data_IF_775343482467
#
_entry.id   IF_775343482467
#
_cell.length_a   1.000
_cell.length_b   1.000
_cell.length_c   1.000
_cell.angle_alpha   90.00
_cell.angle_beta   90.00
_cell.angle_gamma   90.00
#
_symmetry.space_group_name_H-M   'P 1'
#
loop_
_entity.id
_entity.type
_entity.pdbx_description
1 polymer ?
#
# COMPACT_ATOMS: atom_id res chain seq x y z
N UNK A 1 12.19 -10.88 -18.52
CA UNK A 1 13.54 -10.75 -19.15
C UNK A 1 14.63 -11.10 -17.71
N UNK A 2 15.62 -11.70 -17.39
CA UNK A 2 16.24 -12.94 -16.69
C UNK A 2 16.07 -12.03 -14.78
N UNK A 3 17.07 -10.64 -15.27
CA UNK A 3 16.67 -9.25 -14.80
C UNK A 3 15.42 -9.15 -13.47
N UNK A 4 14.20 -8.90 -14.42
CA UNK A 4 12.97 -8.78 -13.44
C UNK A 4 12.59 -10.16 -12.61
N UNK A 5 12.68 -10.97 -13.25
CA UNK A 5 12.63 -12.77 -12.75
C UNK A 5 12.80 -12.91 -11.23
N UNK A 6 14.63 -12.67 -11.47
CA UNK A 6 15.44 -12.41 -10.25
C UNK A 6 14.86 -11.49 -9.08
N UNK A 7 14.76 -10.21 -9.70
CA UNK A 7 14.48 -9.32 -8.94
C UNK A 7 13.15 -9.62 -8.32
N UNK A 8 11.87 -9.76 -8.82
CA UNK A 8 10.78 -10.30 -8.38
C UNK A 8 11.20 -11.55 -6.97
N UNK A 9 11.65 -12.57 -7.39
CA UNK A 9 12.12 -13.80 -6.17
C UNK A 9 12.78 -13.17 -5.38
N UNK A 10 13.85 -12.20 -5.46
CA UNK A 10 14.29 -11.52 -4.35
C UNK A 10 13.32 -10.25 -3.26
N UNK A 11 12.01 -9.47 -4.00
CA UNK A 11 11.14 -9.74 -3.09
C UNK A 11 10.28 -10.63 -2.69
N UNK A 12 10.17 -11.29 -3.36
CA UNK A 12 9.33 -12.32 -2.04
C UNK A 12 9.91 -12.66 -1.01
N UNK A 13 11.08 -13.31 -1.39
CA UNK A 13 12.43 -13.96 -0.61
C UNK A 13 12.32 -12.76 0.83
N UNK A 14 12.48 -11.46 0.39
CA UNK A 14 12.75 -10.40 1.58
C UNK A 14 11.31 -10.22 2.32
N UNK A 15 10.08 -10.69 1.73
CA UNK A 15 8.93 -10.32 2.43
C UNK A 15 8.88 -11.75 3.35
N UNK A 16 9.06 -12.90 2.82
CA UNK A 16 9.37 -13.94 3.60
C UNK A 16 10.62 -14.09 4.61
N UNK A 17 11.51 -13.78 4.19
CA UNK A 17 13.10 -13.02 5.34
C UNK A 17 12.35 -12.31 6.76
N UNK A 18 12.07 -11.39 6.42
CA UNK A 18 11.62 -9.99 7.38
C UNK A 18 10.58 -11.06 8.27
N UNK A 19 9.42 -11.38 7.93
CA UNK A 19 8.38 -11.96 8.36
C UNK A 19 9.01 -13.23 9.35
N UNK A 20 10.01 -14.24 8.93
CA UNK A 20 11.00 -15.21 9.54
C UNK A 20 11.18 -14.21 11.03
N UNK A 21 12.05 -13.34 10.97
CA UNK A 21 12.80 -12.43 11.83
C UNK A 21 11.52 -11.97 12.78
N UNK A 22 10.85 -11.64 12.81
CA UNK A 22 9.45 -11.37 13.96
C UNK A 22 8.97 -9.97 13.23
N UNK A 23 9.01 -9.39 12.16
CA UNK A 23 8.74 -8.17 11.33
C UNK A 23 6.86 -8.66 10.54
N UNK A 24 6.19 -9.95 11.13
CA UNK A 24 4.80 -10.21 10.55
C UNK A 24 4.04 -9.50 11.63
N UNK A 25 4.32 -9.16 12.80
CA UNK A 25 3.32 -8.30 13.52
C UNK A 25 3.43 -7.25 13.22
N UNK A 26 4.68 -6.09 12.73
CA UNK A 26 4.46 -4.85 12.46
C UNK A 26 3.70 -5.09 11.11
N UNK A 27 3.87 -5.60 10.30
CA UNK A 27 3.53 -5.67 8.92
C UNK A 27 1.77 -6.25 8.87
N UNK A 28 1.30 -6.97 10.05
CA UNK A 28 -0.36 -6.90 9.90
C UNK A 28 -0.96 -6.35 10.69
N UNK A 29 -0.10 -4.86 11.51
CA UNK A 29 -1.05 -3.93 11.96
C UNK A 29 -0.94 -2.88 11.44
N UNK A 30 -0.43 -2.95 9.75
CA UNK A 30 -0.46 -1.65 8.83
C UNK A 30 -1.98 -2.15 8.41
N UNK A 31 -2.49 -2.81 8.31
CA UNK A 31 -3.83 -3.11 7.48
C UNK A 31 -4.71 -4.68 7.54
N UNK A 32 -6.15 -4.57 7.89
CA UNK A 32 -6.59 -5.20 8.13
C UNK A 32 -6.91 -6.24 6.48
N UNK A 33 -6.73 -5.37 5.54
CA UNK A 33 -7.02 -5.81 4.17
C UNK A 33 -5.45 -5.36 3.19
N UNK A 34 -5.68 -5.85 2.22
CA UNK A 34 -4.70 -5.33 1.23
C UNK A 34 -4.44 -3.79 0.98
N UNK A 35 -5.89 -3.47 0.61
CA UNK A 35 -5.86 -1.94 1.03
C UNK A 35 -5.96 -1.02 1.66
N UNK A 36 -5.61 -1.65 2.80
CA UNK A 36 -5.62 -0.49 3.79
C UNK A 36 -3.83 -0.92 4.08
N UNK A 37 -3.48 -2.09 3.90
CA UNK A 37 -1.84 -2.20 4.28
C UNK A 37 -0.85 -1.35 2.92
N UNK A 38 -1.62 -0.80 1.85
CA UNK A 38 -1.01 0.05 1.05
C UNK A 38 -0.94 1.17 1.16
N UNK A 39 -2.53 1.46 1.26
CA UNK A 39 -2.34 3.03 2.11
C UNK A 39 -1.70 3.41 3.49
N UNK A 40 -1.45 2.21 4.37
CA UNK A 40 -0.35 2.36 5.35
C UNK A 40 1.04 2.39 5.72
N UNK A 41 1.81 1.98 3.82
CA UNK A 41 3.30 2.13 3.75
C UNK A 41 3.53 3.29 4.16
N UNK A 42 3.42 4.25 3.19
CA UNK A 42 3.88 5.32 4.06
C UNK A 42 3.93 5.95 5.58
N UNK A 43 3.41 5.67 6.38
CA UNK A 43 3.52 5.66 7.31
C UNK A 43 4.21 4.60 8.39
N UNK A 44 4.23 3.54 7.85
CA UNK A 44 5.30 2.61 8.27
C UNK A 44 6.93 3.11 8.26
N UNK A 45 7.16 4.21 6.60
CA UNK A 45 8.37 4.51 6.32
C UNK A 45 8.54 5.85 7.11
N UNK A 46 7.68 6.45 7.72
CA UNK A 46 7.76 7.37 8.34
C UNK A 46 8.30 7.03 9.82
N UNK A 47 7.74 5.89 10.17
CA UNK A 47 7.82 5.59 11.51
C UNK A 47 8.80 4.59 11.75
N UNK A 48 9.70 4.36 10.33
CA UNK A 48 11.15 4.25 10.74
C UNK A 48 12.39 5.10 10.42
N UNK A 49 12.05 6.48 10.07
CA UNK A 49 12.97 7.23 9.61
C UNK A 49 13.24 8.16 11.39
N UNK A 50 12.37 7.69 12.13
CA UNK A 50 12.72 8.13 13.86
C UNK A 50 13.45 7.34 14.49
N UNK A 51 13.71 6.14 13.74
CA UNK A 51 14.81 5.24 14.43
C UNK A 51 16.15 5.08 13.14
N UNK A 52 15.91 5.30 12.28
CA UNK A 52 16.97 5.35 11.07
C UNK A 52 16.49 6.97 10.29
N UNK A 53 17.20 8.17 11.04
CA UNK A 53 16.96 9.54 10.29
C UNK A 53 17.18 9.86 8.85
N UNK A 54 18.51 8.94 8.49
CA UNK A 54 19.57 8.86 6.74
C UNK A 54 18.42 8.07 6.03
N UNK A 55 17.39 7.25 6.57
CA UNK A 55 16.39 6.38 5.34
C UNK A 55 15.73 7.12 4.42
N UNK A 56 15.85 7.07 3.36
CA UNK A 56 15.12 7.42 1.83
C UNK A 56 14.10 6.37 1.24
N UNK A 57 13.13 6.04 2.23
CA UNK A 57 12.39 5.10 1.58
C UNK A 57 11.64 5.35 0.39
N UNK A 58 11.33 4.57 -0.48
CA UNK A 58 9.79 5.05 -1.57
C UNK A 58 8.81 5.34 -0.94
N UNK A 59 8.29 5.94 -1.79
CA UNK A 59 6.37 6.64 -1.83
C UNK A 59 5.40 5.25 -2.01
N UNK A 60 4.65 5.59 -1.67
CA UNK A 60 3.42 4.35 -2.35
C UNK A 60 2.05 5.40 -2.25
N UNK A 61 1.03 5.61 -3.10
CA UNK A 61 -0.22 6.44 -3.15
C UNK A 61 -0.79 5.82 -4.08
N UNK A 62 -2.16 5.39 -3.27
CA UNK A 62 -3.34 4.53 -3.77
C UNK A 62 -4.35 5.86 -4.56
N UNK A 63 -4.40 5.19 -5.86
CA UNK A 63 -5.10 6.76 -6.70
C UNK A 63 -6.30 6.29 -7.07
N UNK A 64 -7.08 4.95 -7.25
CA UNK A 64 -7.90 4.64 -7.68
C UNK A 64 -7.86 3.02 -6.87
N UNK A 65 -9.38 2.63 -6.44
CA UNK A 65 -9.77 1.75 -5.77
C UNK A 65 -11.14 0.98 -6.23
N UNK A 66 -11.16 -0.50 -6.78
CA UNK A 66 -12.39 -0.94 -7.74
C UNK A 66 -12.61 -1.89 -6.66
N UNK A 67 -13.87 -2.71 -7.33
CA UNK A 67 -14.07 -4.48 -6.48
C UNK A 67 -12.85 -5.13 -7.03
N UNK A 68 -12.37 -5.21 -8.03
CA UNK A 68 -11.66 -5.91 -8.43
C UNK A 68 -9.96 -5.75 -8.11
N UNK A 69 -9.59 -4.58 -7.87
CA UNK A 69 -7.83 -4.14 -7.76
C UNK A 69 -8.10 -2.62 -7.24
N UNK A 70 -6.88 -2.25 -7.66
CA UNK A 70 -6.43 -0.71 -7.53
C UNK A 70 -5.79 -0.04 -8.44
N UNK A 71 -5.24 1.27 -8.29
CA UNK A 71 -3.78 1.68 -9.24
C UNK A 71 -3.40 2.41 -8.16
N UNK A 72 -1.90 1.90 -8.14
CA UNK A 72 -0.93 1.90 -7.17
C UNK A 72 0.36 2.69 -7.67
N UNK A 73 0.88 4.25 -7.45
CA UNK A 73 1.88 4.93 -7.58
C UNK A 73 3.11 4.13 -6.92
N UNK A 74 4.04 3.86 -7.40
CA UNK A 74 5.58 4.00 -6.71
C UNK A 74 6.58 4.80 -6.72
N UNK A 75 7.09 5.52 -5.94
CA UNK A 75 7.75 6.48 -6.44
C UNK A 75 9.00 6.18 -5.61
N UNK A 76 10.55 6.28 -6.26
CA UNK A 76 11.39 5.94 -5.40
C UNK A 76 12.82 6.89 -5.87
N UNK A 77 13.80 7.17 -5.33
CA UNK A 77 15.09 7.15 -5.60
C UNK A 77 16.20 6.38 -6.08
N UNK A 78 15.60 4.75 -5.97
CA UNK A 78 16.40 3.83 -5.88
C UNK A 78 16.07 3.01 -7.13
N UNK A 79 16.76 3.27 -8.62
CA UNK A 79 16.68 2.88 -9.70
C UNK A 79 16.50 1.24 -9.86
N UNK A 80 16.07 0.73 -10.96
CA UNK A 80 16.19 -1.08 -10.97
C UNK A 80 15.42 -1.58 -10.07
N UNK A 81 14.46 -0.95 -8.78
CA UNK A 81 13.70 -1.94 -7.59
C UNK A 81 12.52 -2.02 -8.45
N UNK A 82 11.75 -1.77 -9.28
CA UNK A 82 10.16 -2.38 -10.13
C UNK A 82 9.70 -3.45 -9.63
N UNK A 83 10.39 -4.68 -10.06
CA UNK A 83 10.37 -6.05 -10.14
C UNK A 83 10.51 -6.53 -8.90
N UNK A 84 11.23 -5.68 -8.17
CA UNK A 84 11.42 -6.12 -6.35
C UNK A 84 10.18 -5.97 -5.84
N UNK A 85 9.38 -4.63 -6.30
CA UNK A 85 8.31 -4.25 -5.07
C UNK A 85 7.17 -4.49 -5.51
N UNK A 86 7.31 -5.35 -7.08
CA UNK A 86 6.21 -6.52 -7.67
C UNK A 86 6.28 -7.43 -6.68
N UNK A 87 7.54 -8.71 -6.51
CA UNK A 87 7.69 -9.37 -5.30
C UNK A 87 7.42 -9.31 -4.14
N UNK A 88 7.70 -8.04 -3.45
CA UNK A 88 7.39 -7.90 -1.85
C UNK A 88 5.54 -7.45 -2.06
N UNK A 89 5.11 -7.03 -3.01
CA UNK A 89 3.66 -6.91 -2.70
C UNK A 89 2.82 -8.26 -3.55
N UNK A 90 3.09 -8.88 -4.33
CA UNK A 90 2.54 -10.43 -4.31
C UNK A 90 2.94 -11.03 -3.03
N UNK A 91 3.53 -11.23 -2.48
CA UNK A 91 4.20 -12.03 -1.12
C UNK A 91 3.66 -11.90 -0.27
N UNK A 92 3.12 -9.89 0.11
CA UNK A 92 2.15 -9.78 1.00
C UNK A 92 1.02 -10.32 1.30
N UNK A 93 0.14 -9.90 -0.44
CA UNK A 93 -1.37 -10.57 -0.29
C UNK A 93 -1.12 -11.89 0.20
N UNK A 94 -0.43 -12.44 -0.62
CA UNK A 94 -0.08 -14.39 -0.54
C UNK A 94 -0.36 -14.53 1.19
N UNK A 95 0.40 -13.98 1.27
CA UNK A 95 0.82 -13.94 3.11
C UNK A 95 0.18 -13.80 4.03
N UNK A 96 -0.13 -12.43 3.74
CA UNK A 96 -0.68 -12.15 5.29
C UNK A 96 -2.33 -11.99 4.90
N UNK A 97 -2.82 -11.89 3.80
CA UNK A 97 -4.46 -11.43 3.61
C UNK A 97 -4.53 -12.78 2.46
N UNK A 98 -3.85 -13.82 2.20
CA UNK A 98 -4.19 -15.03 1.93
C UNK A 98 -5.01 -14.57 0.11
N UNK A 99 -4.85 -13.65 -0.38
CA UNK A 99 -5.34 -12.38 -1.74
C UNK A 99 -4.19 -12.72 -2.77
N UNK A 100 -4.26 -13.62 -3.90
CA UNK A 100 -3.37 -13.87 -5.09
C UNK A 100 -3.62 -12.09 -5.86
N UNK A 101 -2.30 -11.34 -5.73
CA UNK A 101 -2.60 -10.21 -6.41
C UNK A 101 -1.68 -10.58 -8.01
N UNK A 102 -2.53 -10.17 -8.42
CA UNK A 102 -1.86 -9.89 -10.17
C UNK A 102 -1.20 -8.31 -10.10
N UNK A 103 -0.02 -7.75 -10.83
CA UNK A 103 0.18 -6.86 -10.67
C UNK A 103 0.77 -6.21 -12.31
N UNK A 104 0.67 -5.12 -12.60
CA UNK A 104 0.76 -5.05 -14.34
C UNK A 104 1.06 -3.79 -14.50
N UNK A 105 2.32 -3.62 -14.99
CA UNK A 105 3.28 -2.19 -15.48
C UNK A 105 2.26 -1.55 -15.95
N UNK A 106 1.69 -0.55 -15.93
CA UNK A 106 0.59 0.57 -16.90
C UNK A 106 1.88 1.80 -16.96
N UNK A 107 2.79 2.34 -16.53
CA UNK A 107 3.93 3.23 -16.76
C UNK A 107 4.72 2.81 -16.17
N UNK A 108 6.07 3.07 -16.38
CA UNK A 108 7.44 3.52 -15.83
C UNK A 108 8.18 4.84 -16.60
N UNK A 109 8.61 5.81 -15.29
CA UNK A 109 9.36 7.15 -15.89
C UNK A 109 10.09 7.52 -15.08
N UNK A 110 11.20 7.69 -15.61
CA UNK A 110 12.49 8.12 -14.67
C UNK A 110 12.71 10.00 -15.17
N UNK A 111 12.39 10.60 -13.61
CA UNK A 111 12.10 12.07 -13.97
C UNK A 111 13.17 12.47 -13.00
N UNK A 112 14.40 13.13 -13.39
CA UNK A 112 15.41 13.30 -12.49
C UNK A 112 16.36 12.64 -12.11
N UNK A 113 16.12 12.18 -10.44
CA UNK A 113 16.64 11.28 -9.86
C UNK A 113 15.08 10.31 -9.26
N UNK A 114 13.99 10.79 -9.81
CA UNK A 114 12.95 9.93 -9.17
C UNK A 114 12.42 8.67 -10.56
N UNK A 115 12.66 7.60 -10.01
CA UNK A 115 11.66 6.63 -10.58
C UNK A 115 10.19 6.52 -10.13
N UNK A 116 9.30 6.78 -11.17
CA UNK A 116 7.78 7.22 -10.90
C UNK A 116 7.38 5.15 -11.76
N UNK A 117 6.67 4.84 -10.97
CA UNK A 117 5.77 3.71 -12.12
C UNK A 117 4.31 4.11 -11.07
N UNK A 118 3.75 3.35 -12.31
CA UNK A 118 2.36 3.26 -12.18
C UNK A 118 2.29 1.58 -12.14
N UNK A 119 1.34 1.35 -11.34
CA UNK A 119 1.13 -0.34 -10.96
C UNK A 119 -0.50 -0.65 -11.31
N UNK A 120 -0.91 -1.31 -12.05
CA UNK A 120 -2.13 -2.09 -11.26
C UNK A 120 -2.60 -3.04 -11.31
N UNK A 121 -3.05 -3.23 -9.68
CA UNK A 121 -2.84 -4.59 -8.89
C UNK A 121 -4.19 -4.81 -9.48
N UNK A 122 -4.91 -5.98 -9.41
CA UNK A 122 -5.64 -6.94 -9.99
C UNK A 122 -6.08 -7.94 -8.27
N UNK A 123 -6.93 -7.81 -7.72
CA UNK A 123 -7.16 -8.96 -6.89
C UNK A 123 -8.74 -8.30 -5.77
N UNK A 124 -9.32 -9.62 -5.42
CA UNK A 124 -10.59 -9.34 -5.10
C UNK A 124 -10.89 -8.49 -3.80
N UNK A 125 -11.16 -7.01 -4.26
CA UNK A 125 -11.13 -5.90 -3.30
C UNK A 125 -12.31 -5.92 -2.23
N UNK A 126 -12.68 -6.80 -1.43
CA UNK A 126 -14.38 -6.81 -0.75
C UNK A 126 -14.44 -5.93 0.21
N UNK A 127 -13.37 -5.80 1.09
CA UNK A 127 -13.32 -4.79 1.73
C UNK A 127 -13.59 -3.03 0.75
N UNK A 128 -13.67 -3.00 0.17
CA UNK A 128 -13.70 -1.54 -0.75
C UNK A 128 -15.24 -1.96 -1.05
N UNK A 129 -15.60 -2.80 -1.41
CA UNK A 129 -17.75 -3.07 -1.25
C UNK A 129 -18.16 -2.54 -0.42
N UNK A 130 -17.36 -3.30 0.83
CA UNK A 130 -18.32 -3.51 2.10
C UNK A 130 -18.16 -1.81 2.67
N UNK A 131 -17.16 -0.89 2.50
CA UNK A 131 -16.90 0.11 2.52
C UNK A 131 -17.93 1.11 2.33
N UNK A 132 -17.80 1.08 0.29
CA UNK A 132 -18.75 1.46 -0.59
C UNK A 132 -20.01 1.39 0.11
N UNK A 133 -20.68 0.26 0.45
CA UNK A 133 -21.89 -0.43 0.72
C UNK A 133 -22.51 0.57 2.39
N UNK A 134 -21.57 0.61 2.68
CA UNK A 134 -21.50 1.20 4.34
C UNK A 134 -22.22 3.28 4.40
N UNK A 135 -21.30 3.43 3.11
CA UNK A 135 -20.88 5.06 2.98
C UNK A 135 -22.32 5.46 2.47
N UNK A 136 -23.09 4.32 1.39
CA UNK A 136 -24.22 4.43 0.89
C UNK A 136 -24.81 4.83 2.01
N UNK A 137 -25.42 3.88 2.47
CA UNK A 137 -26.28 3.81 3.73
C UNK A 137 -26.16 4.65 4.98
N UNK A 138 -25.23 5.17 5.30
CA UNK A 138 -24.58 6.47 5.88
C UNK A 138 -25.11 8.09 5.36
N UNK A 139 -24.83 7.62 4.02
CA UNK A 139 -25.18 9.16 3.67
C UNK A 139 -26.75 9.13 3.44
N UNK A 140 -27.66 8.05 3.82
CA UNK A 140 -28.93 8.29 3.97
C UNK A 140 -29.17 9.02 5.50
N UNK A 141 -28.20 8.72 6.30
CA UNK A 141 -28.34 9.21 7.75
C UNK A 141 -27.48 10.24 7.77
N UNK A 142 -28.17 11.24 6.88
CA UNK A 142 -26.68 12.49 7.55
C UNK A 142 -27.31 13.29 8.49
N UNK A 143 -26.79 12.73 9.72
CA UNK A 143 -26.61 13.62 10.63
C UNK A 143 -25.86 14.40 11.12
N UNK A 144 -25.53 15.61 9.92
CA UNK A 144 -24.52 16.68 9.63
C UNK A 144 -24.70 17.12 10.96
N UNK A 145 -23.60 17.15 11.93
CA UNK A 145 -23.62 17.89 13.26
C UNK A 145 -22.88 19.50 12.66
N UNK A 146 -23.68 20.84 13.38
CA UNK A 146 -23.32 22.19 13.24
C UNK A 146 -21.76 22.20 13.60
N UNK A 147 -21.23 22.87 13.31
CA UNK A 147 -19.08 23.07 13.39
C UNK A 147 -19.41 23.75 14.48
N UNK A 148 -20.40 24.44 14.82
CA UNK A 148 -20.12 24.80 16.51
C UNK A 148 -19.79 24.27 17.57
N UNK A 149 -20.81 22.79 17.64
CA UNK A 149 -20.76 22.01 18.43
C UNK A 149 -19.19 21.34 18.06
N UNK A 150 -18.74 20.93 17.04
CA UNK A 150 -17.48 20.11 17.36
C UNK A 150 -16.30 21.45 17.64
N UNK A 151 -16.42 23.06 17.22
CA UNK A 151 -15.39 23.60 18.23
C UNK A 151 -15.68 23.76 19.94
N UNK A 152 -16.61 22.99 20.09
CA UNK A 152 -16.63 23.34 21.78
C UNK A 152 -16.43 22.26 22.49
N UNK A 153 -16.62 20.90 22.15
CA UNK A 153 -16.26 19.65 22.37
C UNK A 153 -14.88 18.98 21.84
N UNK A 154 -14.18 19.87 21.09
CA UNK A 154 -12.72 19.18 20.65
C UNK A 154 -11.79 20.45 20.94
N UNK A 155 -11.30 20.07 21.71
CA UNK A 155 -10.14 21.08 22.45
C UNK A 155 -8.81 21.40 21.68
N UNK A 156 -9.24 21.14 20.12
CA UNK A 156 -7.79 21.19 19.39
C UNK A 156 -7.61 22.23 18.42
#
# INVERSE_FOLDING_TARGET
EPISDLMNIFGTEFVSYISNYGYDRVLRILGHNMRDFLNGLDNLHEYMRYTYPRMRPPSFYVEKETAHGLTLHYRSRRRGFVHYVVGQITEVGRRFYDTNVQIDIVSEREEFDITHVVFELKFENTAYVQQATTDKDSNELDLAVDCYICFELIPF
#
